data_IF_536731877589
#
_entry.id   IF_536731877589
#
_cell.length_a   1.000
_cell.length_b   1.000
_cell.length_c   1.000
_cell.angle_alpha   90.00
_cell.angle_beta   90.00
_cell.angle_gamma   90.00
#
_symmetry.space_group_name_H-M   'P 1'
#
loop_
_entity.id
_entity.type
_entity.pdbx_description
1 polymer ?
#
# COMPACT_ATOMS: atom_id res chain seq x y z
N UNK A 1 31.67 -20.97 -7.69
CA UNK A 1 31.70 -21.09 -5.84
C UNK A 1 30.22 -21.55 -5.68
N UNK A 2 28.65 -20.68 -6.45
CA UNK A 2 27.49 -21.11 -6.16
C UNK A 2 26.83 -22.42 -6.53
N UNK A 3 27.85 -23.32 -7.20
CA UNK A 3 27.06 -24.85 -7.54
C UNK A 3 27.63 -25.89 -6.24
N UNK A 4 28.61 -25.33 -5.53
CA UNK A 4 28.95 -26.05 -4.43
C UNK A 4 28.14 -25.72 -3.22
N UNK A 5 27.23 -24.39 -2.90
CA UNK A 5 26.89 -23.80 -1.40
C UNK A 5 25.67 -24.82 -2.20
N UNK A 6 25.07 -24.84 -3.33
CA UNK A 6 23.96 -25.55 -3.56
C UNK A 6 23.83 -27.22 -3.89
N UNK A 7 25.04 -27.76 -3.90
CA UNK A 7 24.97 -28.92 -3.52
C UNK A 7 25.13 -29.64 -1.75
N UNK A 8 25.47 -28.44 -1.10
CA UNK A 8 25.89 -28.39 -0.01
C UNK A 8 24.61 -28.54 1.00
N UNK A 9 23.70 -27.30 0.75
CA UNK A 9 22.25 -27.33 1.26
C UNK A 9 21.28 -28.40 0.67
N UNK A 10 21.18 -29.09 -0.57
CA UNK A 10 20.55 -30.01 -1.16
C UNK A 10 20.93 -30.80 -0.30
N UNK A 11 22.47 -31.72 -0.23
CA UNK A 11 22.49 -32.69 0.16
C UNK A 11 22.41 -33.09 2.44
N UNK A 12 22.60 -31.42 3.04
CA UNK A 12 22.09 -31.52 3.99
C UNK A 12 20.63 -31.18 4.10
N UNK A 13 19.50 -31.06 3.40
CA UNK A 13 18.34 -31.22 3.28
C UNK A 13 18.04 -32.51 3.28
N UNK A 14 18.65 -33.15 2.12
CA UNK A 14 18.27 -34.89 1.91
C UNK A 14 18.43 -35.77 2.81
N UNK A 15 19.44 -35.48 4.19
CA UNK A 15 19.88 -36.16 5.39
C UNK A 15 19.13 -36.34 6.56
N UNK A 16 17.89 -35.25 6.29
CA UNK A 16 17.26 -34.88 7.19
C UNK A 16 15.95 -36.47 7.41
N UNK A 17 16.13 -37.06 8.40
CA UNK A 17 14.67 -38.04 8.47
C UNK A 17 13.37 -37.53 7.65
N UNK A 18 12.61 -38.44 7.23
CA UNK A 18 11.91 -38.28 6.72
C UNK A 18 10.28 -37.86 7.44
N UNK A 19 10.28 -38.00 8.79
CA UNK A 19 9.23 -37.94 9.76
C UNK A 19 10.00 -36.49 10.28
N UNK A 20 11.07 -36.09 9.86
CA UNK A 20 11.06 -34.67 10.33
C UNK A 20 11.61 -33.66 8.88
N UNK A 21 11.10 -34.15 7.59
CA UNK A 21 10.98 -33.07 6.71
C UNK A 21 10.32 -32.32 6.45
N UNK A 22 8.59 -32.72 7.11
CA UNK A 22 7.65 -31.63 7.25
C UNK A 22 8.16 -30.81 8.51
N UNK A 23 8.51 -31.21 9.56
CA UNK A 23 8.92 -29.40 10.24
C UNK A 23 10.12 -28.76 9.86
N UNK A 24 11.17 -29.28 9.27
CA UNK A 24 12.09 -28.61 8.45
C UNK A 24 11.52 -27.75 7.63
N UNK A 25 10.35 -28.26 6.73
CA UNK A 25 9.98 -27.39 5.86
C UNK A 25 9.01 -26.30 6.32
N UNK A 26 8.09 -26.27 7.50
CA UNK A 26 8.25 -25.53 8.02
C UNK A 26 8.64 -24.27 8.64
N UNK A 27 10.10 -24.63 9.29
CA UNK A 27 11.19 -23.80 9.84
C UNK A 27 11.78 -22.94 8.97
N UNK A 28 12.19 -23.91 7.74
CA UNK A 28 12.88 -23.48 6.46
C UNK A 28 11.40 -21.94 6.21
N UNK A 29 10.26 -22.15 5.93
CA UNK A 29 9.51 -21.56 5.03
C UNK A 29 8.87 -20.36 6.60
N UNK A 30 9.37 -20.23 8.00
CA UNK A 30 8.94 -19.60 8.63
C UNK A 30 10.15 -18.47 8.50
N UNK A 31 11.33 -18.73 8.27
CA UNK A 31 12.80 -18.18 8.49
C UNK A 31 12.51 -17.33 7.16
N UNK A 32 12.31 -17.56 6.12
CA UNK A 32 12.04 -17.26 4.87
C UNK A 32 11.17 -15.92 4.51
N UNK A 33 10.17 -16.56 5.43
CA UNK A 33 8.58 -15.49 5.33
C UNK A 33 9.10 -14.17 6.30
N UNK A 34 9.80 -14.42 7.84
CA UNK A 34 10.21 -13.42 8.23
C UNK A 34 11.09 -12.45 7.93
N UNK A 35 12.29 -13.13 6.92
CA UNK A 35 12.87 -12.51 5.99
C UNK A 35 12.30 -11.82 4.78
N UNK A 36 11.33 -12.16 4.37
CA UNK A 36 10.43 -11.47 3.22
C UNK A 36 9.49 -10.22 3.72
N UNK A 37 8.87 -10.74 5.19
CA UNK A 37 8.53 -9.37 5.37
C UNK A 37 9.25 -8.24 6.11
N UNK A 38 10.37 -8.46 6.36
CA UNK A 38 11.14 -7.77 7.11
C UNK A 38 11.70 -6.49 5.70
N UNK A 39 12.16 -7.59 4.49
CA UNK A 39 12.28 -7.28 3.34
C UNK A 39 11.56 -6.25 2.76
N UNK A 40 10.31 -6.70 2.72
CA UNK A 40 9.03 -6.24 1.78
C UNK A 40 8.98 -4.75 2.27
N UNK A 41 8.85 -5.07 4.08
CA UNK A 41 8.06 -3.92 5.21
C UNK A 41 9.62 -2.70 4.50
N UNK A 42 10.65 -3.15 4.59
CA UNK A 42 12.01 -1.87 4.29
C UNK A 42 11.39 -1.21 2.95
N UNK A 43 11.19 -2.25 2.04
CA UNK A 43 11.19 -1.93 0.75
C UNK A 43 9.79 -0.59 0.41
N UNK A 44 8.63 -1.21 1.34
CA UNK A 44 7.72 -0.56 1.41
C UNK A 44 7.63 1.28 2.40
N UNK A 45 8.50 1.01 3.05
CA UNK A 45 9.02 2.01 4.14
C UNK A 45 9.78 2.99 3.02
N UNK A 46 10.88 2.43 2.29
CA UNK A 46 11.25 3.04 1.16
C UNK A 46 10.67 4.05 0.29
N UNK A 47 9.60 3.06 -0.71
CA UNK A 47 8.90 4.23 -1.08
C UNK A 47 8.19 5.00 -0.75
N UNK A 48 7.69 4.60 0.42
CA UNK A 48 7.09 5.54 0.91
C UNK A 48 7.52 6.80 1.50
N UNK A 49 8.70 6.63 2.17
CA UNK A 49 9.78 7.94 2.04
C UNK A 49 9.79 8.90 0.52
N UNK A 50 10.19 8.23 -0.23
CA UNK A 50 10.83 8.17 -1.67
C UNK A 50 9.67 9.30 -2.32
N UNK A 51 8.36 8.99 -1.80
CA UNK A 51 6.99 9.27 -2.69
C UNK A 51 7.11 10.25 -1.93
N UNK A 52 6.64 10.59 -0.52
CA UNK A 52 7.03 12.26 0.64
C UNK A 52 8.19 13.18 0.32
N UNK A 53 9.27 13.03 -0.40
CA UNK A 53 10.71 13.71 -0.08
C UNK A 53 10.36 14.04 -1.62
N UNK A 54 9.32 13.76 -2.64
CA UNK A 54 9.16 14.22 -4.01
C UNK A 54 7.90 15.33 -3.88
N UNK A 55 7.14 14.79 -3.14
CA UNK A 55 5.56 15.36 -3.38
C UNK A 55 6.60 16.62 -2.68
N UNK A 56 7.23 16.76 -1.48
CA UNK A 56 7.53 18.33 -0.86
C UNK A 56 8.55 18.87 -2.06
N UNK A 57 9.31 18.25 -2.52
CA UNK A 57 9.57 18.63 -3.71
C UNK A 57 9.28 19.31 -4.96
N UNK A 58 7.75 18.57 -5.52
CA UNK A 58 6.98 19.15 -6.23
C UNK A 58 6.33 20.62 -5.44
N UNK A 59 5.98 20.06 -4.47
CA UNK A 59 5.58 21.87 -3.92
C UNK A 59 5.88 23.02 -3.49
N UNK A 60 7.41 23.16 -3.50
CA UNK A 60 8.59 23.74 -3.55
C UNK A 60 8.67 24.46 -4.60
N UNK A 61 8.24 23.77 -5.78
CA UNK A 61 8.20 24.75 -7.54
C UNK A 61 7.00 24.66 -8.09
N UNK A 62 7.03 24.91 -8.85
CA UNK A 62 5.63 24.97 -9.87
C UNK A 62 5.50 23.52 -10.35
N UNK A 63 4.42 22.55 -9.77
CA UNK A 63 4.69 21.39 -10.75
C UNK A 63 3.95 21.30 -11.34
N UNK A 64 3.72 20.47 -12.42
CA UNK A 64 3.42 20.58 -13.85
C UNK A 64 2.34 19.07 -13.16
N UNK A 65 0.84 18.75 -13.87
CA UNK A 65 0.38 17.50 -13.57
C UNK A 65 1.14 16.35 -14.06
N UNK A 66 2.13 16.68 -14.98
CA UNK A 66 2.43 15.18 -15.47
C UNK A 66 3.52 14.86 -14.25
N UNK A 67 4.16 16.02 -13.79
CA UNK A 67 5.26 15.55 -12.51
C UNK A 67 4.49 14.48 -11.06
N UNK A 68 2.97 15.29 -11.36
CA UNK A 68 2.66 14.21 -9.94
C UNK A 68 2.05 12.93 -10.46
N UNK A 69 1.55 13.01 -11.63
CA UNK A 69 0.75 11.62 -12.42
C UNK A 69 2.37 10.56 -12.38
N UNK A 70 3.26 11.07 -12.79
CA UNK A 70 4.79 10.24 -13.21
C UNK A 70 5.05 9.89 -11.35
N UNK A 71 4.96 10.96 -10.58
CA UNK A 71 5.48 10.52 -9.29
C UNK A 71 4.61 9.17 -8.68
N UNK A 72 3.51 9.49 -8.56
CA UNK A 72 2.22 8.35 -8.47
C UNK A 72 2.97 7.13 -9.18
N UNK A 73 2.85 7.03 -10.48
CA UNK A 73 2.56 5.92 -11.43
C UNK A 73 4.28 5.35 -11.02
N UNK A 74 5.10 5.93 -10.79
CA UNK A 74 6.52 5.90 -10.12
C UNK A 74 6.32 4.67 -8.85
N UNK A 75 5.86 5.57 -7.88
CA UNK A 75 5.59 4.48 -6.61
C UNK A 75 4.79 3.52 -6.79
N UNK A 76 3.62 3.32 -7.71
CA UNK A 76 2.67 1.79 -7.57
C UNK A 76 3.84 0.87 -8.29
N UNK A 77 4.81 1.32 -9.60
CA UNK A 77 5.53 0.90 -10.04
C UNK A 77 6.67 0.05 -8.76
N UNK A 78 7.04 0.60 -7.93
CA UNK A 78 8.10 0.04 -6.87
C UNK A 78 7.47 -1.22 -6.26
N UNK A 79 6.13 -0.28 -6.29
CA UNK A 79 5.37 -1.13 -4.86
C UNK A 79 4.86 -2.52 -5.43
N UNK A 80 4.38 -2.34 -6.68
CA UNK A 80 4.78 -3.86 -7.38
C UNK A 80 5.47 -4.32 -7.50
N UNK A 81 6.63 -4.29 -7.72
CA UNK A 81 8.02 -4.03 -8.00
C UNK A 81 8.72 -5.82 -7.02
N UNK A 82 8.37 -5.12 -5.77
CA UNK A 82 8.57 -5.47 -4.54
C UNK A 82 7.83 -7.03 -4.65
N UNK A 83 6.15 -7.26 -4.76
CA UNK A 83 6.22 -8.47 -4.95
C UNK A 83 6.38 -9.64 -5.88
N UNK A 84 7.04 -8.79 -7.31
CA UNK A 84 7.99 -9.87 -8.10
C UNK A 84 9.15 -10.02 -7.42
N UNK A 85 9.52 -9.00 -6.60
CA UNK A 85 10.66 -9.79 -5.98
C UNK A 85 10.26 -10.32 -4.85
N UNK A 86 9.52 -10.48 -4.01
CA UNK A 86 8.87 -11.72 -3.25
C UNK A 86 8.96 -12.88 -3.98
N UNK A 87 8.19 -12.76 -5.12
CA UNK A 87 8.25 -14.19 -6.16
C UNK A 87 9.69 -14.99 -6.10
N UNK A 88 10.41 -14.01 -6.78
CA UNK A 88 11.80 -14.61 -7.24
C UNK A 88 12.33 -15.42 -6.09
N UNK A 89 12.62 -14.16 -4.98
CA UNK A 89 13.33 -14.97 -3.27
C UNK A 89 12.97 -15.97 -2.79
N UNK A 90 11.45 -16.83 -2.91
CA UNK A 90 10.92 -17.73 -2.54
C UNK A 90 11.31 -18.80 -3.69
N UNK A 91 11.23 -18.50 -5.16
CA UNK A 91 11.91 -19.31 -6.14
C UNK A 91 13.36 -19.57 -6.29
N UNK A 92 13.96 -18.45 -5.31
CA UNK A 92 15.48 -18.53 -5.34
C UNK A 92 15.78 -19.70 -4.43
N UNK A 93 15.04 -19.65 -2.89
CA UNK A 93 15.62 -20.78 -2.32
C UNK A 93 15.14 -22.00 -2.68
N UNK A 94 14.00 -22.19 -3.05
CA UNK A 94 13.48 -23.27 -3.50
C UNK A 94 14.20 -24.12 -4.42
N UNK A 95 14.80 -22.98 -5.79
CA UNK A 95 15.98 -23.57 -6.57
C UNK A 95 17.21 -23.96 -5.77
N UNK A 96 17.93 -23.31 -5.17
CA UNK A 96 19.11 -23.32 -4.50
C UNK A 96 19.26 -24.53 -3.15
N UNK A 97 17.67 -24.32 -2.68
CA UNK A 97 17.67 -25.71 -1.72
C UNK A 97 17.62 -27.61 -2.42
N UNK A 98 17.70 -27.07 -3.66
CA UNK A 98 16.87 -28.46 -4.71
C UNK A 98 15.71 -28.67 -4.73
N UNK A 99 14.69 -28.48 -4.05
CA UNK A 99 13.61 -29.22 -4.23
C UNK A 99 12.99 -28.27 -5.42
N UNK A 100 13.11 -27.88 -6.33
CA UNK A 100 12.63 -27.56 -7.53
C UNK A 100 13.97 -27.49 -8.53
N UNK A 101 14.28 -28.39 -9.45
CA UNK A 101 15.55 -28.04 -10.27
C UNK A 101 15.43 -27.02 -11.49
N UNK A 102 14.19 -27.02 -11.61
CA UNK A 102 14.31 -26.05 -12.72
C UNK A 102 13.71 -24.42 -12.54
N UNK A 103 15.22 -23.69 -12.75
CA UNK A 103 14.21 -22.49 -12.41
C UNK A 103 12.74 -21.55 -12.99
N UNK A 104 12.62 -21.89 -14.03
CA UNK A 104 11.21 -21.71 -14.56
C UNK A 104 10.01 -22.34 -13.74
N UNK A 105 10.25 -23.10 -13.23
CA UNK A 105 9.14 -24.17 -12.82
C UNK A 105 9.30 -24.03 -11.45
N UNK A 106 10.64 -23.49 -10.29
CA UNK A 106 10.23 -22.37 -9.64
C UNK A 106 9.53 -21.20 -9.15
N UNK A 107 9.89 -20.26 -10.29
CA UNK A 107 9.02 -19.01 -10.71
C UNK A 107 7.40 -19.46 -10.83
N UNK A 108 7.35 -20.41 -11.65
CA UNK A 108 5.83 -20.43 -11.57
C UNK A 108 5.38 -21.22 -10.51
N UNK A 109 5.82 -21.88 -9.62
CA UNK A 109 5.27 -22.51 -8.44
C UNK A 109 5.00 -21.60 -7.47
N UNK A 110 6.09 -20.93 -7.34
CA UNK A 110 6.18 -19.73 -6.07
C UNK A 110 5.40 -18.87 -6.85
N UNK A 111 5.07 -18.28 -8.20
CA UNK A 111 3.63 -17.54 -8.74
C UNK A 111 2.90 -17.61 -8.15
N UNK A 112 2.20 -19.04 -8.72
CA UNK A 112 1.06 -19.67 -7.89
C UNK A 112 0.51 -19.75 -6.73
N UNK A 113 1.65 -20.33 -6.00
CA UNK A 113 1.39 -20.25 -4.51
C UNK A 113 1.15 -18.56 -3.85
N UNK A 114 2.18 -18.15 -3.83
CA UNK A 114 2.18 -16.58 -3.73
C UNK A 114 0.47 -16.02 -4.25
N UNK A 115 0.63 -15.95 -4.98
CA UNK A 115 -1.01 -15.54 -5.71
C UNK A 115 -1.90 -16.69 -5.11
N UNK A 116 -1.91 -17.63 -4.48
CA UNK A 116 -2.91 -18.42 -4.28
C UNK A 116 -3.87 -19.13 -5.51
N UNK A 117 -3.31 -18.78 -6.48
CA UNK A 117 -4.08 -19.32 -7.83
C UNK A 117 -4.11 -21.05 -7.55
N UNK A 118 -2.64 -21.56 -7.38
CA UNK A 118 -3.10 -23.30 -6.72
C UNK A 118 -3.38 -23.88 -8.25
N UNK A 119 -2.76 -23.59 -9.74
CA UNK A 119 -2.78 -24.16 -10.99
C UNK A 119 -1.87 -25.90 -10.60
N UNK A 120 -1.09 -26.56 -9.96
CA UNK A 120 -0.82 -27.72 -9.59
C UNK A 120 -0.04 -28.07 -10.36
N UNK A 121 0.60 -27.52 -11.07
CA UNK A 121 1.27 -28.05 -12.27
C UNK A 121 2.42 -28.48 -12.20
N UNK A 122 3.12 -28.25 -11.22
CA UNK A 122 4.39 -28.00 -10.72
C UNK A 122 4.36 -28.71 -9.10
N UNK A 123 4.56 -29.64 -8.86
CA UNK A 123 4.36 -30.05 -6.99
C UNK A 123 5.52 -30.42 -6.24
N UNK A 124 5.93 -29.50 -5.44
CA UNK A 124 6.84 -30.35 -4.26
C UNK A 124 6.34 -31.86 -4.04
N UNK A 125 7.67 -32.55 -3.48
CA UNK A 125 7.70 -33.46 -2.59
C UNK A 125 6.99 -33.52 -1.63
N UNK A 126 6.20 -35.18 -1.23
CA UNK A 126 4.88 -34.95 -0.43
C UNK A 126 5.42 -34.53 0.69
N UNK A 127 6.73 -34.87 1.39
CA UNK A 127 7.11 -34.60 2.50
C UNK A 127 7.45 -32.46 2.90
N UNK A 128 8.21 -31.84 1.19
CA UNK A 128 8.18 -30.72 1.39
C UNK A 128 6.93 -29.73 1.15
N UNK A 129 5.99 -30.30 0.69
CA UNK A 129 4.76 -29.58 -0.04
C UNK A 129 3.79 -28.61 1.27
N UNK A 130 4.06 -28.66 2.66
CA UNK A 130 3.87 -27.06 3.71
C UNK A 130 4.40 -26.29 3.32
N UNK A 131 5.18 -26.02 2.72
CA UNK A 131 6.21 -24.50 2.00
C UNK A 131 5.27 -23.82 1.39
N UNK A 132 3.89 -24.51 0.75
CA UNK A 132 3.33 -23.49 -0.62
C UNK A 132 2.13 -22.65 0.03
N UNK A 133 1.69 -23.35 1.70
CA UNK A 133 0.99 -22.51 1.93
C UNK A 133 1.92 -21.82 2.80
N UNK A 134 2.58 -21.36 3.14
CA UNK A 134 3.69 -20.57 3.53
C UNK A 134 4.10 -19.62 2.56
N UNK A 135 4.66 -19.90 1.33
CA UNK A 135 4.45 -18.85 0.39
C UNK A 135 2.93 -18.01 0.37
N UNK A 136 1.93 -18.82 0.11
CA UNK A 136 0.81 -18.30 0.35
C UNK A 136 0.03 -17.40 1.52
N UNK A 137 0.55 -17.31 2.35
CA UNK A 137 0.22 -16.15 3.71
C UNK A 137 1.31 -15.83 3.52
N UNK A 138 2.69 -15.70 2.70
CA UNK A 138 3.35 -14.20 2.81
C UNK A 138 3.41 -13.58 1.85
N UNK A 139 2.68 -13.98 0.20
CA UNK A 139 1.59 -13.17 -0.61
C UNK A 139 0.84 -12.64 0.25
N UNK A 140 -0.07 -13.14 0.62
CA UNK A 140 -1.49 -12.63 1.54
C UNK A 140 -1.39 -11.06 2.18
N UNK A 141 0.13 -11.56 2.95
CA UNK A 141 0.38 -10.37 4.19
C UNK A 141 1.38 -9.28 3.52
N UNK A 142 2.00 -9.59 2.49
CA UNK A 142 2.25 -8.60 1.74
C UNK A 142 1.82 -7.43 0.80
N UNK A 143 0.63 -7.93 0.40
CA UNK A 143 -0.72 -7.59 -0.75
C UNK A 143 -1.16 -6.47 0.11
N UNK A 144 -1.65 -7.36 1.85
CA UNK A 144 -2.44 -6.30 2.63
C UNK A 144 -1.70 -5.00 3.27
N UNK A 145 0.00 -5.30 2.74
CA UNK A 145 0.68 -4.69 3.73
C UNK A 145 0.98 -2.98 2.71
N UNK A 146 1.05 -3.74 1.02
CA UNK A 146 1.10 -3.04 0.13
C UNK A 146 -0.08 -1.77 0.05
N UNK A 147 -1.47 -2.76 0.31
CA UNK A 147 -2.86 -1.98 -0.44
C UNK A 147 -2.73 -1.02 0.95
N UNK A 148 -2.55 -1.19 2.30
CA UNK A 148 -2.52 -0.18 3.10
C UNK A 148 -1.34 1.00 2.84
N UNK A 149 -0.51 0.82 2.48
CA UNK A 149 0.58 2.04 1.87
C UNK A 149 0.15 2.76 0.65
N UNK A 150 -0.65 2.11 0.05
CA UNK A 150 -0.75 2.23 -1.15
C UNK A 150 -2.24 3.25 -1.16
N UNK A 151 -2.95 3.09 0.06
CA UNK A 151 -3.81 4.03 0.54
C UNK A 151 -3.30 5.83 0.80
N UNK A 152 -2.26 5.34 1.16
CA UNK A 152 -0.74 7.09 1.46
C UNK A 152 -0.93 7.26 0.19
N UNK A 153 -0.09 6.52 -0.29
CA UNK A 153 0.48 7.39 -1.97
C UNK A 153 -1.36 8.02 -2.71
N UNK A 154 -1.94 7.29 -2.66
CA UNK A 154 -3.02 7.60 -3.30
C UNK A 154 -3.85 8.99 -2.96
N UNK A 155 -3.79 8.74 -1.44
CA UNK A 155 -4.50 10.44 -0.96
C UNK A 155 -3.29 11.52 -0.58
N UNK A 156 -1.79 11.34 -0.80
CA UNK A 156 -0.92 12.45 -0.90
C UNK A 156 -1.07 12.71 -2.79
N UNK A 157 -1.66 11.78 -3.38
CA UNK A 157 -1.55 12.29 -5.02
C UNK A 157 -2.61 13.17 -5.39
N UNK A 158 -3.71 12.77 -4.45
CA UNK A 158 -5.01 13.30 -4.61
C UNK A 158 -5.07 14.71 -4.20
N UNK A 159 -4.45 14.98 -2.72
CA UNK A 159 -3.92 16.52 -2.28
C UNK A 159 -3.03 17.32 -3.13
N UNK A 160 -1.84 16.63 -4.09
CA UNK A 160 -1.37 17.62 -4.65
C UNK A 160 -1.93 17.79 -6.03
N UNK A 161 -2.67 17.06 -6.35
CA UNK A 161 -3.51 17.15 -7.87
C UNK A 161 -4.82 18.39 -7.59
N UNK A 162 -5.33 18.45 -6.29
CA UNK A 162 -6.32 19.58 -6.21
C UNK A 162 -5.44 20.77 -5.66
N UNK A 163 -4.44 20.69 -4.70
CA UNK A 163 -3.50 21.70 -5.18
C UNK A 163 -2.87 22.34 -6.22
N UNK A 164 -2.94 21.79 -7.20
CA UNK A 164 -2.69 22.06 -8.88
C UNK A 164 -3.96 22.77 -9.60
N UNK A 165 -5.11 22.45 -9.44
CA UNK A 165 -6.03 23.02 -9.63
C UNK A 165 -6.26 24.09 -9.18
N UNK A 166 -5.88 24.31 -7.70
CA UNK A 166 -6.32 25.64 -7.02
C UNK A 166 -5.31 26.90 -6.61
N UNK A 167 -4.19 26.57 -7.67
CA UNK A 167 -3.22 27.40 -7.87
C UNK A 167 -3.44 27.90 -9.18
N UNK A 168 -3.67 26.95 -10.23
CA UNK A 168 -4.21 27.19 -11.70
C UNK A 168 -5.35 28.24 -11.78
N UNK A 169 -6.42 28.04 -10.77
CA UNK A 169 -7.69 28.83 -10.42
C UNK A 169 -6.99 30.41 -10.28
N UNK A 170 -6.13 30.23 -9.34
CA UNK A 170 -5.78 31.58 -8.81
C UNK A 170 -4.84 32.07 -9.74
N UNK A 171 -4.00 31.92 -11.09
CA UNK A 171 -3.37 32.21 -11.98
C UNK A 171 -4.28 32.95 -12.72
N UNK A 172 -5.25 32.38 -13.24
CA UNK A 172 -6.51 32.43 -13.62
C UNK A 172 -7.22 33.75 -14.08
N UNK A 173 -7.60 34.24 -12.30
CA UNK A 173 -7.77 35.04 -11.62
C UNK A 173 -7.02 36.56 -12.09
N UNK A 174 -5.72 36.30 -11.71
CA UNK A 174 -4.60 37.13 -11.63
C UNK A 174 -4.27 37.48 -12.80
N UNK A 175 -4.83 36.54 -13.66
CA UNK A 175 -4.51 37.05 -15.34
C UNK A 175 -5.59 37.72 -15.82
N UNK A 176 -7.00 37.52 -15.34
CA UNK A 176 -8.18 37.96 -15.62
C UNK A 176 -8.39 39.63 -15.31
N UNK A 177 -7.58 39.67 -13.81
CA UNK A 177 -7.38 40.68 -13.11
C UNK A 177 -6.46 41.48 -14.03
N UNK A 178 -5.41 41.54 -14.44
CA UNK A 178 -4.43 41.76 -14.93
C UNK A 178 -4.60 42.61 -16.44
N UNK A 179 -5.37 41.52 -16.67
CA UNK A 179 -6.26 42.16 -18.59
C UNK A 179 -7.21 42.86 -18.28
N UNK A 180 -8.22 43.06 -17.12
CA UNK A 180 -8.77 43.84 -16.49
C UNK A 180 -8.45 45.19 -16.61
N UNK A 181 -7.45 45.46 -15.60
CA UNK A 181 -6.29 46.57 -15.96
C UNK A 181 -5.96 47.23 -16.62
N UNK A 182 -5.28 46.63 -17.53
CA UNK A 182 -4.86 47.06 -18.99
C UNK A 182 -5.71 47.28 -19.91
N UNK A 183 -7.33 46.94 -19.91
CA UNK A 183 -8.26 47.14 -20.39
C UNK A 183 -8.84 48.99 -20.10
N UNK A 184 -8.83 49.12 -18.63
CA UNK A 184 -9.04 49.80 -17.57
C UNK A 184 -7.85 51.40 -18.04
N UNK A 185 -6.82 50.63 -18.43
CA UNK A 185 -5.90 51.94 -18.87
C UNK A 185 -6.01 53.05 -20.41
N UNK A 186 -6.74 51.46 -21.25
CA UNK A 186 -7.37 51.75 -22.74
C UNK A 186 -8.06 52.62 -22.41
N UNK A 187 -8.91 52.75 -21.32
CA UNK A 187 -10.16 53.77 -21.31
C UNK A 187 -11.22 53.56 -21.88
N UNK A 188 -11.34 51.73 -22.31
CA UNK A 188 -12.63 50.75 -22.72
C UNK A 188 -13.50 50.84 -22.10
N UNK A 189 -13.43 50.67 -20.28
CA UNK A 189 -14.51 50.35 -19.83
C UNK A 189 -15.00 51.50 -18.18
N UNK A 190 -16.03 51.66 -17.67
CA UNK A 190 -17.09 52.43 -17.50
C UNK A 190 -15.79 51.85 -15.68
N UNK A 191 -15.91 52.59 -15.02
CA UNK A 191 -15.66 52.52 -13.21
C UNK A 191 -16.25 51.74 -12.36
N UNK A 192 -17.38 52.31 -12.80
CA UNK A 192 -18.63 51.27 -12.29
C UNK A 192 -19.09 49.56 -12.52
N UNK A 193 -18.94 49.69 -14.30
CA UNK A 193 -18.95 47.76 -14.89
C UNK A 193 -17.32 47.07 -14.25
N UNK A 194 -16.19 47.49 -14.05
CA UNK A 194 -15.24 46.93 -13.39
C UNK A 194 -15.39 46.52 -12.19
N UNK A 195 -15.72 47.55 -11.18
CA UNK A 195 -15.80 47.21 -9.84
C UNK A 195 -17.25 46.07 -9.57
N UNK A 196 -18.13 46.16 -10.70
CA UNK A 196 -19.10 45.08 -10.63
C UNK A 196 -18.62 43.79 -10.81
N UNK A 197 -17.75 43.57 -11.79
CA UNK A 197 -17.23 42.36 -12.47
C UNK A 197 -16.11 41.75 -11.60
N UNK A 198 -15.01 42.59 -10.75
CA UNK A 198 -14.28 42.30 -10.02
C UNK A 198 -14.89 42.07 -8.49
N UNK A 199 -15.99 42.14 -8.09
CA UNK A 199 -16.83 41.58 -6.55
C UNK A 199 -17.70 40.48 -7.30
N UNK A 200 -17.87 40.30 -8.35
CA UNK A 200 -18.79 39.15 -8.67
C UNK A 200 -17.83 37.99 -9.12
N UNK A 201 -16.57 37.89 -9.56
CA UNK A 201 -15.66 37.50 -9.42
C UNK A 201 -15.22 36.65 -8.33
N UNK A 202 -15.19 37.96 -7.38
CA UNK A 202 -14.52 37.34 -5.88
C UNK A 202 -15.40 36.75 -5.01
N UNK A 203 -16.78 36.71 -5.39
CA UNK A 203 -18.36 36.45 -4.56
C UNK A 203 -18.30 35.34 -5.42
N UNK A 204 -17.90 34.92 -6.62
CA UNK A 204 -17.99 33.73 -7.04
C UNK A 204 -16.85 32.46 -6.72
N UNK A 205 -16.08 33.21 -6.61
CA UNK A 205 -14.13 32.18 -6.07
C UNK A 205 -14.85 31.54 -4.55
N UNK A 206 -14.98 33.06 -3.52
CA UNK A 206 -15.64 32.66 -1.91
C UNK A 206 -16.19 31.86 -1.96
N UNK A 207 -17.03 31.41 -2.89
CA UNK A 207 -18.65 30.81 -2.89
C UNK A 207 -18.04 29.39 -3.02
N UNK A 208 -17.25 28.80 -3.98
CA UNK A 208 -16.72 27.80 -4.44
C UNK A 208 -15.35 27.10 -3.49
N UNK A 209 -14.76 27.87 -2.88
CA UNK A 209 -14.22 27.15 -1.87
C UNK A 209 -15.07 27.68 -0.60
N UNK A 210 -15.88 28.11 0.03
CA UNK A 210 -17.12 27.94 0.92
C UNK A 210 -17.46 26.34 0.64
N UNK A 211 -18.06 25.93 -0.15
CA UNK A 211 -18.79 24.74 -0.38
C UNK A 211 -18.05 23.96 -0.46
N UNK A 212 -16.79 24.19 -1.01
CA UNK A 212 -15.33 22.44 -1.21
C UNK A 212 -15.00 22.21 0.39
N UNK A 213 -15.06 23.14 1.46
CA UNK A 213 -14.66 23.28 2.65
C UNK A 213 -15.72 23.00 3.79
N UNK A 214 -17.09 23.07 3.34
CA UNK A 214 -18.30 22.50 4.27
C UNK A 214 -18.16 21.38 3.60
N UNK A 215 -18.37 20.90 2.50
CA UNK A 215 -18.57 19.30 1.83
C UNK A 215 -16.95 18.58 2.59
N UNK A 216 -16.29 19.08 2.34
CA UNK A 216 -14.92 18.21 3.32
C UNK A 216 -15.10 18.01 4.83
N UNK A 217 -15.14 19.18 5.50
CA UNK A 217 -15.63 19.11 6.86
C UNK A 217 -16.93 18.15 7.01
N UNK A 218 -17.71 18.10 6.73
CA UNK A 218 -18.89 17.31 6.70
C UNK A 218 -18.84 15.71 6.17
N UNK A 219 -17.85 15.05 4.88
CA UNK A 219 -17.11 14.33 4.64
C UNK A 219 -16.24 14.23 6.04
N UNK A 220 -15.51 14.71 6.69
CA UNK A 220 -14.43 14.29 7.87
C UNK A 220 -15.18 14.26 9.22
N UNK A 221 -16.69 15.02 9.53
CA UNK A 221 -17.73 14.29 10.53
C UNK A 221 -18.18 13.02 10.44
N UNK A 222 -18.35 12.78 9.14
CA UNK A 222 -19.23 11.42 8.60
C UNK A 222 -17.89 9.71 9.30
N UNK A 223 -16.69 10.47 8.50
CA UNK A 223 -15.84 9.46 8.57
C UNK A 223 -15.48 9.55 10.33
N UNK A 224 -15.34 10.45 11.15
CA UNK A 224 -15.26 10.27 12.52
C UNK A 224 -16.74 9.47 13.11
N UNK A 225 -17.78 9.94 12.96
CA UNK A 225 -18.74 8.99 13.63
C UNK A 225 -18.95 7.83 13.10
N UNK A 226 -18.40 7.41 11.88
CA UNK A 226 -18.04 5.85 11.47
C UNK A 226 -16.98 5.24 12.45
N UNK A 227 -16.07 6.23 12.33
CA UNK A 227 -15.28 5.55 13.81
C UNK A 227 -15.45 5.34 15.05
N UNK A 228 -16.15 6.20 15.36
CA UNK A 228 -16.75 6.24 16.77
C UNK A 228 -17.50 5.23 16.97
N UNK A 229 -18.63 4.92 15.99
CA UNK A 229 -19.94 3.67 15.89
C UNK A 229 -18.58 2.49 16.30
N UNK A 230 -17.60 2.03 15.11
CA UNK A 230 -16.75 1.16 14.92
C UNK A 230 -16.12 1.23 16.26
N UNK A 231 -15.58 1.62 17.01
CA UNK A 231 -15.41 1.87 18.55
C UNK A 231 -16.04 1.44 19.78
N UNK A 232 -17.42 1.64 19.48
CA UNK A 232 -18.69 1.62 20.23
C UNK A 232 -19.07 0.13 20.09
N UNK A 233 -18.80 -0.52 18.57
CA UNK A 233 -19.60 -2.11 18.57
C UNK A 233 -17.58 -2.77 19.36
N UNK A 234 -16.58 -2.43 19.06
CA UNK A 234 -15.61 -3.27 19.72
C UNK A 234 -15.58 -2.89 20.64
N UNK A 235 -16.10 -2.13 21.60
CA UNK A 235 -15.99 -2.18 23.14
C UNK A 235 -17.65 -3.31 23.05
N UNK A 236 -18.64 -2.89 22.94
CA UNK A 236 -19.70 -3.75 23.24
C UNK A 236 -18.83 -5.62 22.63
N UNK A 237 -18.43 -5.52 21.70
CA UNK A 237 -17.76 -7.49 21.70
C UNK A 237 -17.23 -7.48 22.90
N UNK A 238 -16.28 -6.69 22.95
CA UNK A 238 -15.32 -7.07 24.16
C UNK A 238 -16.24 -7.50 25.60
N UNK A 239 -17.27 -6.51 25.78
CA UNK A 239 -17.95 -6.56 26.94
C UNK A 239 -18.30 -7.69 27.34
N UNK A 240 -19.12 -8.33 25.99
CA UNK A 240 -19.73 -9.21 25.62
C UNK A 240 -18.71 -10.76 25.91
N UNK A 241 -17.46 -10.88 25.66
CA UNK A 241 -16.69 -11.67 25.79
C UNK A 241 -16.44 -11.64 27.28
N UNK A 242 -15.72 -11.13 28.11
CA UNK A 242 -15.74 -10.58 29.25
C UNK A 242 -16.41 -10.92 30.26
N UNK A 243 -17.85 -10.85 29.58
CA UNK A 243 -19.11 -11.17 30.50
C UNK A 243 -19.76 -12.87 30.14
N UNK A 244 -18.86 -13.40 29.62
CA UNK A 244 -19.05 -14.96 28.78
C UNK A 244 -17.81 -15.31 29.47
N UNK A 245 -16.50 -15.18 29.36
CA UNK A 245 -15.25 -15.53 30.19
C UNK A 245 -15.72 -15.74 32.27
N UNK A 246 -16.96 -14.43 32.58
CA UNK A 246 -16.60 -14.47 33.66
C UNK A 246 -18.09 -15.76 34.22
N UNK A 247 -18.76 -16.24 33.11
CA UNK A 247 -19.99 -17.26 33.08
C UNK A 247 -19.25 -18.71 32.93
N UNK A 248 -17.89 -19.08 32.78
CA UNK A 248 -17.55 -20.01 32.73
C UNK A 248 -16.66 -20.25 33.78
N UNK A 249 -16.96 -19.69 35.13
CA UNK A 249 -16.04 -19.93 36.18
C UNK A 249 -15.15 -20.74 36.04
N UNK A 250 -13.83 -21.14 37.02
CA UNK A 250 -12.81 -21.39 37.28
C UNK A 250 -13.03 -22.61 37.27
N UNK A 251 -12.37 -23.95 36.08
CA UNK A 251 -12.47 -25.55 35.57
C UNK A 251 -12.27 -25.82 36.98
N UNK A 252 -13.00 -26.40 37.08
CA UNK A 252 -12.65 -27.58 38.61
C UNK A 252 -11.59 -28.57 37.94
N UNK A 253 -10.85 -28.93 38.83
CA UNK A 253 -9.33 -29.33 38.91
C UNK A 253 -10.01 -30.86 38.29
N UNK A 254 -9.14 -32.00 37.42
CA UNK A 254 -9.28 -33.57 36.93
C UNK A 254 -9.15 -33.80 38.31
N UNK A 255 -9.86 -34.59 38.73
CA UNK A 255 -9.98 -35.58 39.95
C UNK A 255 -8.98 -36.63 39.84
N UNK A 256 -8.05 -37.18 40.79
CA UNK A 256 -7.37 -38.20 40.99
C UNK A 256 -7.64 -39.30 40.14
#
# INVERSE_FOLDING_TARGET
MEAGLTNFLHSLLMQIPDDLKPWAALGLGAIVLVGLALFHGSGVHAVLVFHKRNERRLWSGRPHHSEATLLFGTSVFLLLSLHIIGVLIWAFVLAHCGLILKANDAIYFCANAYTTLGYGIVDLDPQWRNISPIIGISGLFTFAWTTSALVGVVTGHNRLLEQLEIEREKQLELRAAARNAIGAVRGQESEAERASRLKNAKDHEARGVRERFENWRDEDKEIETMREAERAKIAEIRKKENEDEDKLGPGMPPDS
#
